data_IF_538619935581
#
_entry.id   IF_538619935581
#
_cell.length_a   1.000
_cell.length_b   1.000
_cell.length_c   1.000
_cell.angle_alpha   90.00
_cell.angle_beta   90.00
_cell.angle_gamma   90.00
#
_symmetry.space_group_name_H-M   'P 1'
#
loop_
_entity.id
_entity.type
_entity.pdbx_description
1 polymer ?
#
# COMPACT_ATOMS: atom_id res chain seq x y z
N UNK A 1 5.67 30.68 -16.52
CA UNK A 1 6.54 29.62 -16.70
C UNK A 1 8.26 29.57 -16.62
N UNK A 2 8.72 28.83 -15.84
CA UNK A 2 10.43 28.78 -15.75
C UNK A 2 10.89 27.95 -16.71
N UNK A 3 11.23 28.62 -17.47
CA UNK A 3 12.71 27.60 -18.30
C UNK A 3 13.56 27.08 -17.83
N UNK A 4 12.89 26.26 -16.65
CA UNK A 4 13.59 25.34 -16.39
C UNK A 4 13.93 23.84 -16.66
N UNK A 5 14.61 23.37 -17.31
CA UNK A 5 15.48 22.22 -17.62
C UNK A 5 15.31 21.24 -16.86
N UNK A 6 16.09 21.58 -15.60
CA UNK A 6 16.33 21.26 -14.02
C UNK A 6 15.19 20.44 -13.55
N UNK A 7 13.98 20.58 -13.77
CA UNK A 7 13.09 20.23 -12.89
C UNK A 7 13.12 20.71 -11.68
N UNK A 8 12.19 20.39 -10.55
CA UNK A 8 11.90 20.98 -9.18
C UNK A 8 13.14 19.95 -8.88
N UNK A 9 13.46 21.48 -7.23
CA UNK A 9 14.97 20.42 -6.59
C UNK A 9 14.16 19.41 -5.51
N UNK A 10 14.57 18.79 -5.22
CA UNK A 10 14.53 17.70 -4.45
C UNK A 10 13.85 17.74 -2.83
N UNK A 11 14.48 19.01 -2.58
CA UNK A 11 13.66 19.79 -1.38
C UNK A 11 12.16 19.82 -1.89
N UNK A 12 12.04 20.47 -2.59
CA UNK A 12 10.14 20.63 -2.95
C UNK A 12 9.29 20.07 -3.06
N UNK A 13 10.27 18.65 -3.97
CA UNK A 13 9.45 17.36 -4.16
C UNK A 13 9.06 16.98 -2.70
N UNK A 14 10.32 16.88 -1.64
CA UNK A 14 9.69 16.35 -0.60
C UNK A 14 8.74 17.27 -0.08
N UNK A 15 9.09 18.41 0.29
CA UNK A 15 7.41 19.35 0.35
C UNK A 15 6.09 19.40 0.20
N UNK A 16 6.25 19.01 -0.54
CA UNK A 16 4.92 18.93 -1.65
C UNK A 16 4.08 17.47 -0.90
N UNK A 17 5.29 16.65 -0.84
CA UNK A 17 4.92 15.02 -0.85
C UNK A 17 4.45 15.15 0.82
N UNK A 18 5.01 15.90 1.21
CA UNK A 18 4.67 16.33 2.78
C UNK A 18 3.08 16.85 3.06
N UNK A 19 2.81 18.01 2.24
CA UNK A 19 1.59 18.70 2.32
C UNK A 19 0.47 17.76 1.99
N UNK A 20 0.99 17.24 0.81
CA UNK A 20 -0.18 16.01 -0.12
C UNK A 20 -0.72 14.54 1.26
N UNK A 21 0.65 14.51 2.12
CA UNK A 21 0.40 13.21 2.79
C UNK A 21 0.10 13.63 3.70
N UNK A 22 0.24 14.93 4.55
CA UNK A 22 -0.69 15.54 5.76
C UNK A 22 -2.24 15.99 5.34
N UNK A 23 -2.01 16.06 3.93
CA UNK A 23 -4.06 16.21 4.01
C UNK A 23 -4.30 15.19 3.71
N UNK A 24 -3.44 13.71 3.22
CA UNK A 24 -4.52 12.38 2.95
C UNK A 24 -4.79 12.29 4.55
N UNK A 25 -4.15 11.88 5.37
CA UNK A 25 -3.95 11.89 6.71
C UNK A 25 -4.97 12.06 7.66
N UNK A 26 -5.29 13.31 7.49
CA UNK A 26 -6.07 14.39 8.06
C UNK A 26 -7.36 14.15 7.28
N UNK A 27 -7.58 13.92 6.27
CA UNK A 27 -8.83 13.43 5.50
C UNK A 27 -9.09 11.86 5.85
N UNK A 28 -8.60 11.14 5.70
CA UNK A 28 -8.95 9.76 6.06
C UNK A 28 -9.11 9.74 7.89
N UNK A 29 -8.86 10.51 8.34
CA UNK A 29 -9.01 9.93 9.95
C UNK A 29 -10.33 11.04 10.56
N UNK A 30 -10.49 12.15 9.76
CA UNK A 30 -11.23 13.07 10.49
C UNK A 30 -13.03 12.53 9.25
N UNK A 31 -12.89 11.79 8.13
CA UNK A 31 -13.86 12.16 7.51
C UNK A 31 -14.77 10.99 8.03
N UNK A 32 -16.25 11.28 8.49
CA UNK A 32 -17.23 10.20 9.00
C UNK A 32 -17.68 9.45 7.61
N UNK A 33 -17.30 9.30 6.40
CA UNK A 33 -17.68 8.51 5.78
C UNK A 33 -16.13 7.31 5.38
N UNK A 34 -15.45 7.49 6.13
CA UNK A 34 -14.82 6.46 6.17
C UNK A 34 -14.50 5.58 7.02
N UNK A 35 -16.14 4.26 6.93
CA UNK A 35 -16.07 3.45 8.22
C UNK A 35 -15.62 1.89 7.68
N UNK A 36 -15.76 1.38 9.06
CA UNK A 36 -15.52 -0.54 8.48
C UNK A 36 -16.67 -0.90 9.22
N UNK A 37 -17.11 -2.52 9.11
CA UNK A 37 -17.31 -3.21 9.71
C UNK A 37 -16.69 -4.38 10.36
N UNK A 38 -16.72 -4.51 11.60
CA UNK A 38 -15.82 -5.63 12.14
C UNK A 38 -16.50 -6.71 12.47
N UNK A 39 -16.25 -8.34 12.51
CA UNK A 39 -16.92 -9.56 12.48
C UNK A 39 -16.92 -9.65 13.93
N UNK A 40 -18.48 -9.96 13.73
CA UNK A 40 -18.95 -9.53 15.02
C UNK A 40 -18.89 -10.88 16.21
N UNK A 41 -17.83 -11.21 17.05
CA UNK A 41 -17.80 -12.45 17.92
C UNK A 41 -18.61 -12.52 18.85
N UNK A 42 -20.14 -12.14 18.33
CA UNK A 42 -21.03 -12.81 19.26
C UNK A 42 -21.23 -14.63 19.43
N UNK A 43 -20.74 -14.73 20.80
CA UNK A 43 -21.14 -16.01 21.01
C UNK A 43 -22.34 -16.21 20.47
N UNK A 44 -22.26 -17.98 19.62
CA UNK A 44 -23.28 -18.78 19.62
C UNK A 44 -24.51 -18.52 20.56
N UNK A 45 -25.68 -17.40 20.02
CA UNK A 45 -26.98 -17.90 19.95
C UNK A 45 -27.64 -19.01 19.28
N UNK A 46 -27.40 -20.07 19.20
CA UNK A 46 -28.44 -21.15 19.01
C UNK A 46 -29.58 -20.41 18.44
N UNK A 47 -29.77 -20.20 16.49
CA UNK A 47 -30.55 -20.23 15.97
C UNK A 47 -31.75 -21.25 16.24
N UNK A 48 -32.58 -21.18 17.30
CA UNK A 48 -33.66 -22.30 17.57
C UNK A 48 -34.05 -22.07 16.30
N UNK A 49 -33.85 -23.45 15.27
CA UNK A 49 -34.81 -23.75 14.00
C UNK A 49 -36.15 -24.47 14.40
N UNK A 50 -36.70 -23.53 14.98
CA UNK A 50 -38.35 -23.74 15.36
C UNK A 50 -39.27 -22.05 15.20
N UNK A 51 -39.61 -21.58 14.09
CA UNK A 51 -40.52 -21.09 13.84
C UNK A 51 -40.68 -20.37 12.41
N UNK A 52 -40.85 -21.00 11.77
CA UNK A 52 -41.53 -20.42 10.36
C UNK A 52 -42.93 -20.33 10.61
N UNK A 53 -43.36 -19.06 10.42
CA UNK A 53 -44.48 -18.80 10.06
C UNK A 53 -45.19 -17.19 10.70
N UNK A 54 -45.14 -16.74 9.72
CA UNK A 54 -46.12 -15.49 9.45
C UNK A 54 -45.69 -13.91 9.91
N UNK A 55 -45.60 -13.08 9.33
CA UNK A 55 -46.11 -12.18 8.53
C UNK A 55 -45.34 -11.02 7.56
N UNK A 56 -45.80 -10.85 6.59
CA UNK A 56 -45.15 -9.78 5.90
C UNK A 56 -45.54 -8.49 6.26
N UNK A 57 -44.76 -7.93 6.69
CA UNK A 57 -43.94 -6.59 6.47
C UNK A 57 -42.67 -6.21 7.18
N UNK A 58 -41.93 -5.52 6.41
CA UNK A 58 -40.42 -4.92 6.36
C UNK A 58 -39.54 -6.38 6.38
N UNK A 59 -38.98 -6.32 5.14
CA UNK A 59 -37.89 -7.50 4.88
C UNK A 59 -36.81 -6.23 5.69
N UNK A 60 -36.23 -6.57 7.09
CA UNK A 60 -34.73 -6.50 7.64
C UNK A 60 -34.43 -7.55 6.48
N UNK A 61 -34.02 -7.63 5.56
CA UNK A 61 -32.76 -9.14 5.24
C UNK A 61 -31.55 -9.30 6.78
N UNK A 62 -31.52 -10.21 7.05
CA UNK A 62 -30.87 -10.64 8.14
C UNK A 62 -29.73 -11.12 7.21
N UNK A 63 -28.91 -10.56 6.78
CA UNK A 63 -27.89 -11.12 6.48
C UNK A 63 -26.81 -12.58 7.38
N UNK A 64 -26.91 -13.82 6.58
CA UNK A 64 -26.36 -14.30 7.67
C UNK A 64 -24.91 -14.38 8.10
N UNK A 65 -24.31 -13.33 7.75
CA UNK A 65 -22.97 -12.59 8.34
C UNK A 65 -23.20 -11.66 9.32
N UNK A 66 -22.37 -12.16 10.27
CA UNK A 66 -22.98 -11.04 11.49
C UNK A 66 -21.30 -9.76 11.34
N UNK A 67 -21.52 -8.59 11.35
CA UNK A 67 -20.79 -7.44 11.22
C UNK A 67 -21.07 -6.79 12.13
N UNK A 68 -20.35 -5.86 12.85
CA UNK A 68 -21.16 -4.84 13.83
C UNK A 68 -21.39 -3.64 12.67
N UNK A 69 -22.32 -2.60 13.49
CA UNK A 69 -22.10 -1.16 12.99
C UNK A 69 -21.43 -0.61 12.46
N UNK A 70 -21.27 0.33 11.12
CA UNK A 70 -20.36 0.58 11.10
C UNK A 70 -20.05 1.94 11.77
N UNK A 71 -18.59 1.66 12.16
CA UNK A 71 -17.74 2.39 12.99
C UNK A 71 -16.74 2.90 12.90
N UNK A 72 -16.23 4.30 13.11
CA UNK A 72 -15.13 5.07 12.92
C UNK A 72 -14.01 4.79 13.66
N UNK A 73 -13.23 3.28 13.05
CA UNK A 73 -12.03 2.86 13.35
C UNK A 73 -10.72 3.47 13.29
N UNK A 74 -9.90 3.14 13.86
CA UNK A 74 -8.05 3.29 13.38
C UNK A 74 -8.13 1.83 13.25
N UNK A 75 -8.63 0.66 13.35
CA UNK A 75 -7.74 -0.86 12.91
C UNK A 75 -7.63 -0.56 11.31
N UNK A 76 -6.53 -1.90 11.75
CA UNK A 76 -5.92 -1.81 10.19
C UNK A 76 -5.75 -3.34 10.04
N UNK A 77 -4.93 -4.01 8.89
CA UNK A 77 -4.88 -5.20 8.94
C UNK A 77 -2.77 -5.54 9.22
N UNK A 78 -2.47 -5.97 9.71
CA UNK A 78 -1.54 -6.60 9.78
C UNK A 78 -1.23 -7.73 9.65
N UNK A 79 -0.24 -8.76 8.41
CA UNK A 79 0.25 -9.71 7.57
C UNK A 79 0.75 -10.70 8.93
N UNK A 80 0.57 -12.01 9.01
CA UNK A 80 1.25 -12.73 10.37
C UNK A 80 0.84 -12.76 11.75
N UNK A 81 0.04 -11.65 12.13
CA UNK A 81 -0.40 -11.35 13.84
C UNK A 81 -1.76 -12.14 13.74
N UNK A 82 -1.99 -12.72 14.96
CA UNK A 82 -3.51 -13.54 15.35
C UNK A 82 -4.16 -12.36 15.40
N UNK A 83 -5.47 -13.18 14.49
CA UNK A 83 -6.58 -11.54 14.33
C UNK A 83 -6.41 -11.09 13.02
N UNK A 84 -5.13 -10.85 12.61
CA UNK A 84 -4.97 -9.34 11.38
C UNK A 84 -5.49 -8.34 11.99
N UNK A 85 -5.49 -7.54 13.16
CA UNK A 85 -5.85 -6.41 13.48
C UNK A 85 -4.56 -5.74 14.11
N UNK A 86 -4.56 -4.32 14.02
CA UNK A 86 -3.57 -3.63 14.90
C UNK A 86 -4.69 -2.45 15.16
N UNK A 87 -4.32 -1.92 16.20
CA UNK A 87 -5.09 -0.44 16.60
C UNK A 87 -4.53 0.18 16.88
N UNK A 88 -4.37 1.70 15.94
CA UNK A 88 -3.74 3.06 16.18
C UNK A 88 -3.84 4.03 17.69
N UNK A 89 -5.33 3.09 18.39
CA UNK A 89 -5.36 3.50 19.64
C UNK A 89 -4.65 2.87 20.77
N UNK A 90 -4.19 1.71 20.32
CA UNK A 90 -3.19 0.89 21.68
C UNK A 90 -1.59 1.99 21.67
N UNK A 91 -0.94 2.82 20.73
CA UNK A 91 -0.23 3.20 20.89
C UNK A 91 -0.41 4.49 21.58
N UNK A 92 -1.50 4.82 22.36
CA UNK A 92 -2.15 6.21 22.88
C UNK A 92 -2.47 5.69 24.46
N UNK A 93 -2.46 4.13 24.52
CA UNK A 93 -3.27 3.95 25.75
C UNK A 93 -1.79 4.17 26.67
N UNK A 94 -0.76 4.16 27.06
CA UNK A 94 0.44 4.05 27.45
C UNK A 94 0.22 5.80 28.20
N UNK A 95 -0.31 6.79 27.29
CA UNK A 95 -1.02 8.35 27.92
C UNK A 95 -1.80 8.20 28.37
N UNK A 96 -2.59 7.34 28.42
CA UNK A 96 -3.64 7.43 29.70
C UNK A 96 -5.05 7.59 28.42
N UNK A 97 -4.70 7.28 27.38
CA UNK A 97 -6.15 7.45 26.21
C UNK A 97 -6.50 6.14 26.13
N UNK A 98 -7.77 6.01 27.05
CA UNK A 98 -8.19 4.44 27.21
C UNK A 98 -9.65 4.90 25.86
N UNK A 99 -9.70 6.11 25.15
CA UNK A 99 -11.17 6.50 24.22
C UNK A 99 -10.32 6.27 23.28
N UNK A 100 -8.85 5.86 22.74
CA UNK A 100 -8.29 6.49 21.55
C UNK A 100 -8.58 7.79 20.95
N UNK A 101 -8.85 8.75 21.60
CA UNK A 101 -8.87 10.15 20.98
C UNK A 101 -7.85 10.94 20.55
N UNK A 102 -6.39 10.20 20.83
CA UNK A 102 -5.09 11.11 20.41
C UNK A 102 -4.69 10.12 19.36
N UNK A 103 -5.17 8.75 18.90
CA UNK A 103 -4.54 7.62 18.11
C UNK A 103 -4.11 8.66 16.44
N UNK A 104 -4.57 9.77 16.37
CA UNK A 104 -4.27 10.68 15.23
C UNK A 104 -3.05 10.87 15.33
N UNK A 105 -2.48 11.43 16.36
CA UNK A 105 -0.68 11.62 16.52
C UNK A 105 0.27 10.63 16.13
N UNK A 106 -0.56 9.20 16.46
CA UNK A 106 0.38 8.08 15.64
C UNK A 106 -0.04 7.62 14.13
N UNK A 107 -1.14 7.91 14.00
CA UNK A 107 -1.72 7.77 12.21
C UNK A 107 -1.43 8.56 11.60
N UNK A 108 -1.92 10.02 11.46
CA UNK A 108 -1.38 10.98 10.78
C UNK A 108 0.27 10.44 10.17
N UNK A 109 1.30 11.05 11.15
CA UNK A 109 3.07 10.50 11.07
C UNK A 109 3.30 9.43 10.48
N UNK A 110 2.16 7.77 10.60
CA UNK A 110 2.49 6.99 9.75
C UNK A 110 2.15 6.67 8.69
N UNK A 111 0.96 7.42 7.99
CA UNK A 111 0.56 7.75 6.75
C UNK A 111 1.65 8.38 6.03
N UNK A 112 2.40 9.59 6.55
CA UNK A 112 2.52 10.42 5.55
C UNK A 112 3.98 9.84 5.48
N UNK A 113 4.42 8.85 6.57
CA UNK A 113 5.80 7.98 6.37
C UNK A 113 5.61 7.17 4.86
N UNK A 114 4.41 6.27 5.52
CA UNK A 114 4.21 5.13 4.25
C UNK A 114 4.18 5.74 2.97
N UNK A 115 3.27 6.84 2.54
CA UNK A 115 2.80 7.53 1.54
C UNK A 115 4.54 8.64 0.83
N UNK A 116 5.13 9.13 1.78
CA UNK A 116 6.31 9.67 0.94
C UNK A 116 7.30 8.37 1.16
N UNK A 117 7.14 7.24 1.64
CA UNK A 117 8.17 6.28 1.36
C UNK A 117 7.70 5.09 -0.15
N UNK A 118 6.74 5.20 -0.20
CA UNK A 118 6.37 4.28 -1.63
C UNK A 118 6.60 5.09 -2.67
N UNK A 119 6.05 6.51 -2.24
CA UNK A 119 6.37 7.60 -3.77
C UNK A 119 7.44 7.99 -3.90
N UNK A 120 8.45 7.40 -3.15
CA UNK A 120 10.39 7.88 -3.57
C UNK A 120 10.36 6.24 -3.99
N UNK A 121 10.05 5.47 -3.61
CA UNK A 121 10.27 4.44 -3.80
C UNK A 121 9.79 3.73 -5.10
N UNK A 122 8.92 4.13 -5.76
CA UNK A 122 8.56 4.32 -7.22
C UNK A 122 9.17 4.73 -7.59
N UNK A 123 9.57 6.19 -7.71
CA UNK A 123 10.40 7.04 -8.14
C UNK A 123 11.81 6.38 -8.41
N UNK A 124 12.43 5.81 -7.57
CA UNK A 124 14.10 5.31 -7.03
C UNK A 124 13.62 4.03 -8.20
N UNK A 125 12.85 3.01 -8.56
CA UNK A 125 12.55 2.09 -9.52
C UNK A 125 11.97 2.36 -10.94
N UNK A 126 12.17 3.74 -11.17
CA UNK A 126 12.31 4.34 -12.26
C UNK A 126 13.22 4.75 -13.36
N UNK A 127 14.47 3.69 -12.99
CA UNK A 127 16.33 4.13 -13.53
C UNK A 127 16.12 3.38 -14.92
N UNK A 128 15.27 2.40 -15.09
CA UNK A 128 15.30 1.48 -16.38
C UNK A 128 14.32 1.41 -17.24
N UNK A 129 13.80 0.87 -18.35
CA UNK A 129 12.71 1.01 -18.83
C UNK A 129 11.69 -0.06 -18.43
N UNK A 130 10.84 0.65 -18.17
CA UNK A 130 9.34 -0.40 -17.78
C UNK A 130 9.75 -1.12 -16.44
N UNK A 131 10.17 -0.72 -15.87
CA UNK A 131 10.21 -1.37 -14.32
C UNK A 131 9.66 -0.61 -13.46
N UNK A 132 9.46 0.70 -13.57
CA UNK A 132 8.28 1.42 -12.37
C UNK A 132 7.52 1.13 -12.67
N UNK A 133 6.67 1.37 -14.01
CA UNK A 133 5.65 1.23 -14.82
C UNK A 133 4.88 -0.59 -14.80
N UNK A 134 5.93 -1.56 -14.91
CA UNK A 134 5.22 -2.67 -14.36
C UNK A 134 4.87 -3.25 -13.54
N UNK A 135 5.92 -2.78 -12.46
CA UNK A 135 5.57 -3.22 -11.18
C UNK A 135 4.72 -2.72 -10.52
N UNK A 136 4.21 -1.23 -10.89
CA UNK A 136 3.32 -0.62 -10.89
C UNK A 136 1.87 -1.31 -11.01
N UNK A 137 1.78 -2.23 -12.30
CA UNK A 137 0.44 -2.48 -12.67
C UNK A 137 0.04 -3.33 -12.55
N UNK A 138 0.88 -4.38 -11.47
CA UNK A 138 0.86 -5.90 -10.92
C UNK A 138 0.63 -5.96 -9.21
N UNK A 139 1.22 -4.38 -9.21
CA UNK A 139 0.92 -3.91 -7.37
C UNK A 139 -0.68 -3.54 -7.54
N UNK A 140 -0.60 -2.27 -8.41
CA UNK A 140 -2.40 -1.91 -8.61
C UNK A 140 -3.20 -3.11 -9.10
N UNK A 141 -3.26 -4.46 -9.38
CA UNK A 141 -3.99 -5.63 -9.37
C UNK A 141 -3.64 -6.33 -8.50
N UNK A 142 -3.16 -6.39 -7.29
CA UNK A 142 -2.76 -6.92 -6.43
C UNK A 142 -4.04 -6.24 -4.89
N UNK A 143 -3.51 -4.58 -5.39
CA UNK A 143 -4.99 -3.90 -4.81
C UNK A 143 -5.90 -3.82 -4.98
N UNK A 144 -6.20 -4.24 -6.41
CA UNK A 144 -7.80 -4.51 -6.98
C UNK A 144 -8.25 -5.52 -6.22
N UNK A 145 -7.64 -6.80 -6.15
CA UNK A 145 -7.76 -8.15 -5.34
C UNK A 145 -8.37 -8.01 -3.96
N UNK A 146 -7.19 -7.28 -3.20
CA UNK A 146 -7.12 -7.00 -1.77
C UNK A 146 -8.63 -6.07 -1.85
N UNK A 147 -9.15 -4.67 -2.64
CA UNK A 147 -10.05 -4.01 -2.16
C UNK A 147 -11.48 -5.02 -2.59
N UNK A 148 -11.73 -5.71 -3.52
CA UNK A 148 -13.04 -6.36 -3.99
C UNK A 148 -13.51 -7.19 -2.94
N UNK A 149 -12.09 -8.07 -2.11
CA UNK A 149 -12.21 -9.41 -1.32
C UNK A 149 -12.60 -8.44 0.16
N UNK A 150 -12.20 -7.03 0.30
CA UNK A 150 -12.46 -6.86 1.64
C UNK A 150 -13.88 -5.82 1.65
N UNK A 151 -14.71 -5.67 0.02
CA UNK A 151 -15.82 -4.87 0.14
C UNK A 151 -16.92 -6.26 -0.01
N UNK A 152 -16.55 -6.91 -0.06
CA UNK A 152 -17.47 -8.27 0.03
C UNK A 152 -17.66 -8.71 1.15
N UNK A 153 -19.21 -9.27 1.63
CA UNK A 153 -19.43 -10.06 2.78
C UNK A 153 -18.84 -11.53 2.81
N UNK A 154 -18.88 -11.75 1.99
CA UNK A 154 -18.84 -13.59 1.72
C UNK A 154 -17.47 -13.63 2.14
N UNK A 155 -16.48 -12.83 1.24
CA UNK A 155 -14.89 -13.08 0.86
C UNK A 155 -14.22 -12.13 2.32
N UNK A 156 -14.95 -11.24 2.72
CA UNK A 156 -14.21 -11.00 4.12
C UNK A 156 -14.92 -12.10 4.68
N UNK A 157 -15.89 -12.54 5.37
CA UNK A 157 -16.41 -13.27 6.71
C UNK A 157 -15.86 -14.58 6.50
N UNK A 158 -15.37 -15.14 5.19
CA UNK A 158 -14.19 -16.18 4.80
C UNK A 158 -12.66 -15.78 5.10
N UNK A 159 -12.24 -15.14 4.92
CA UNK A 159 -10.76 -14.36 5.15
C UNK A 159 -10.87 -13.74 6.96
N UNK A 160 -11.71 -13.90 7.50
CA UNK A 160 -11.76 -13.09 8.67
C UNK A 160 -11.01 -11.68 9.01
N UNK A 161 -11.41 -11.19 7.74
CA UNK A 161 -10.65 -9.49 7.77
C UNK A 161 -11.85 -8.77 7.74
N UNK A 162 -11.56 -7.32 8.21
CA UNK A 162 -12.20 -6.24 7.96
C UNK A 162 -13.49 -6.15 6.53
N UNK A 163 -14.60 -5.44 7.01
CA UNK A 163 -15.59 -5.25 5.77
C UNK A 163 -15.69 -4.07 6.07
N UNK A 164 -15.35 -3.36 4.58
CA UNK A 164 -15.17 -2.24 3.97
C UNK A 164 -16.63 -2.03 3.13
N UNK A 165 -17.51 -1.38 3.81
CA UNK A 165 -18.69 -0.91 2.91
C UNK A 165 -18.21 0.03 1.59
N UNK A 166 -18.81 -0.07 0.48
CA UNK A 166 -18.29 0.89 -0.36
C UNK A 166 -17.13 0.43 -1.57
N UNK A 167 -16.77 -0.72 -1.07
CA UNK A 167 -15.33 -0.49 -1.93
C UNK A 167 -15.26 -0.77 -3.64
N UNK A 168 -16.61 -1.40 -4.34
CA UNK A 168 -16.63 -1.74 -5.37
C UNK A 168 -16.37 -0.41 -6.12
N UNK A 169 -16.52 0.51 -5.78
CA UNK A 169 -15.87 1.59 -6.79
C UNK A 169 -14.50 2.30 -6.62
N UNK A 170 -14.05 1.97 -5.76
CA UNK A 170 -12.29 1.52 -5.41
C UNK A 170 -11.82 0.45 -6.07
N UNK A 171 -12.64 -0.29 -6.89
CA UNK A 171 -12.15 -1.54 -7.56
C UNK A 171 -11.99 -1.14 -9.40
N UNK A 172 -13.46 -0.35 -9.36
CA UNK A 172 -13.33 0.76 -10.80
C UNK A 172 -12.02 1.41 -11.23
N UNK A 173 -11.78 2.31 -9.97
CA UNK A 173 -10.98 2.75 -10.04
C UNK A 173 -9.36 2.33 -10.37
N UNK A 174 -9.77 1.49 -9.24
CA UNK A 174 -8.17 0.70 -9.55
C UNK A 174 -7.83 0.04 -11.01
N UNK A 175 -8.72 -0.73 -11.08
CA UNK A 175 -8.77 -1.19 -12.73
C UNK A 175 -8.66 -0.29 -13.78
N UNK A 176 -8.74 0.67 -14.16
CA UNK A 176 -8.91 1.78 -14.95
C UNK A 176 -7.16 2.22 -14.72
N UNK A 177 -6.83 2.33 -13.16
CA UNK A 177 -5.70 2.47 -12.98
C UNK A 177 -4.48 1.58 -13.52
N UNK A 178 -5.19 -0.01 -13.23
CA UNK A 178 -4.48 -0.90 -14.05
C UNK A 178 -4.32 -1.12 -15.58
N UNK A 179 -5.28 -0.47 -16.13
CA UNK A 179 -5.45 -0.33 -18.10
C UNK A 179 -4.55 0.96 -18.15
N UNK A 180 -4.26 1.95 -17.34
CA UNK A 180 -3.40 2.93 -17.87
C UNK A 180 -1.95 2.71 -17.93
N UNK A 181 -1.57 2.40 -16.69
CA UNK A 181 -0.09 1.59 -16.62
C UNK A 181 -0.25 0.40 -17.62
N UNK A 182 -0.71 -0.27 -17.75
CA UNK A 182 -0.68 -1.54 -19.27
C UNK A 182 0.01 -0.38 -20.45
N UNK A 183 -1.17 -0.01 -20.69
CA UNK A 183 -1.58 0.95 -21.82
C UNK A 183 0.04 1.96 -22.37
N UNK A 184 0.64 2.86 -20.73
CA UNK A 184 2.29 3.36 -20.47
C UNK A 184 2.91 2.62 -20.87
N UNK A 185 2.98 1.00 -20.28
CA UNK A 185 3.73 0.10 -20.40
C UNK A 185 4.12 -0.43 -22.10
N UNK A 186 3.06 -0.75 -22.44
CA UNK A 186 3.26 -0.61 -24.40
C UNK A 186 4.62 0.08 -24.77
N UNK A 187 4.62 1.48 -24.29
CA UNK A 187 5.40 2.29 -25.23
C UNK A 187 6.94 2.37 -24.06
N UNK A 188 6.59 2.13 -22.81
CA UNK A 188 7.56 2.30 -22.16
C UNK A 188 8.36 1.02 -21.33
N UNK A 189 7.94 -0.15 -22.20
CA UNK A 189 8.65 -1.25 -22.14
C UNK A 189 9.92 -1.09 -23.01
N UNK A 190 11.35 -2.19 -22.64
CA UNK A 190 12.47 -1.81 -23.34
C UNK A 190 12.31 -2.54 -24.88
N UNK A 191 12.76 -1.32 -25.92
CA UNK A 191 13.51 -0.23 -25.77
C UNK A 191 12.85 1.28 -25.66
N UNK A 192 12.58 1.92 -24.53
CA UNK A 192 11.43 2.74 -24.21
C UNK A 192 11.17 3.86 -25.06
N UNK A 193 9.79 3.80 -25.66
CA UNK A 193 9.92 5.23 -26.65
C UNK A 193 9.43 6.09 -26.02
N UNK A 194 8.76 5.83 -24.52
CA UNK A 194 8.41 6.88 -23.81
C UNK A 194 8.95 6.90 -22.52
N UNK A 195 9.14 8.11 -21.53
CA UNK A 195 9.61 7.99 -20.33
C UNK A 195 8.44 8.53 -19.41
N UNK A 196 8.04 8.32 -17.76
CA UNK A 196 7.74 8.41 -17.08
C UNK A 196 7.93 10.16 -16.10
N UNK A 197 9.08 9.46 -16.08
CA UNK A 197 9.75 10.90 -15.07
C UNK A 197 9.34 10.86 -13.70
N UNK A 198 10.04 11.68 -13.31
CA UNK A 198 9.64 11.81 -11.43
C UNK A 198 8.17 12.37 -11.27
N UNK A 199 7.32 13.22 -12.25
CA UNK A 199 6.14 13.60 -12.11
C UNK A 199 5.47 12.08 -12.15
N UNK A 200 4.90 11.29 -12.71
CA UNK A 200 4.64 9.98 -13.05
C UNK A 200 4.91 8.85 -11.86
N UNK A 201 6.45 9.10 -11.80
CA UNK A 201 6.75 7.74 -10.91
C UNK A 201 6.07 7.60 -9.75
N UNK A 202 6.29 9.73 -9.38
CA UNK A 202 6.15 9.97 -8.00
C UNK A 202 4.67 9.65 -7.58
N UNK A 203 3.64 10.13 -8.21
CA UNK A 203 1.98 10.12 -8.93
C UNK A 203 2.07 8.57 -8.21
N UNK A 204 2.31 7.49 -9.36
CA UNK A 204 2.01 6.43 -9.37
C UNK A 204 1.84 5.90 -7.87
N UNK A 205 3.50 5.93 -7.35
CA UNK A 205 3.66 5.51 -5.85
C UNK A 205 3.03 6.18 -4.74
N UNK A 206 2.24 7.60 -5.05
CA UNK A 206 1.58 8.13 -3.83
C UNK A 206 0.35 7.19 -4.43
N UNK A 207 -0.43 7.15 -5.40
CA UNK A 207 -1.77 6.64 -5.59
C UNK A 207 -1.77 5.20 -4.72
N UNK A 208 -0.59 4.03 -5.09
CA UNK A 208 -0.66 3.25 -4.41
C UNK A 208 -0.71 3.13 -3.13
N UNK A 209 0.17 4.14 -2.50
CA UNK A 209 0.08 3.99 -1.19
C UNK A 209 -1.06 4.37 -0.64
N UNK A 210 -1.90 5.31 -1.30
CA UNK A 210 -3.33 6.40 -0.90
C UNK A 210 -4.42 5.05 -1.14
N UNK A 211 -4.32 4.20 -1.91
CA UNK A 211 -5.17 3.17 -2.14
C UNK A 211 -5.40 2.05 -1.33
N UNK A 212 -4.12 1.93 -0.68
CA UNK A 212 -3.63 0.50 0.50
C UNK A 212 -4.34 1.03 1.73
N UNK A 213 -4.44 2.62 1.96
CA UNK A 213 -5.04 3.05 3.19
C UNK A 213 -6.26 2.96 3.44
N UNK A 214 -6.67 3.43 2.44
CA UNK A 214 -8.45 3.18 2.51
C UNK A 214 -8.63 1.82 2.49
N UNK A 215 -8.23 0.67 1.91
CA UNK A 215 -8.86 -0.49 2.15
C UNK A 215 -8.21 -0.82 3.41
N UNK A 216 -7.40 -0.26 4.00
CA UNK A 216 -6.74 -0.53 5.37
C UNK A 216 -5.65 -1.84 5.62
N UNK A 217 -4.99 -1.98 4.17
CA UNK A 217 -3.76 -2.61 4.29
C UNK A 217 -2.33 -1.78 4.01
N UNK A 218 -1.90 -0.98 4.65
CA UNK A 218 -1.07 -0.02 4.76
C UNK A 218 0.24 -1.26 5.15
N UNK A 219 -0.10 -2.16 6.36
CA UNK A 219 1.20 -3.00 6.77
C UNK A 219 1.51 -3.73 5.79
N UNK A 220 0.47 -4.34 4.56
CA UNK A 220 0.73 -5.29 3.72
C UNK A 220 1.64 -4.64 2.36
N UNK A 221 2.08 -3.03 2.80
CA UNK A 221 2.61 -2.22 1.46
C UNK A 221 4.01 -2.63 1.61
N UNK A 222 4.72 -3.35 3.02
CA UNK A 222 6.14 -3.79 2.42
C UNK A 222 6.20 -4.80 1.55
N UNK A 223 5.33 -5.75 1.90
CA UNK A 223 5.21 -7.18 0.94
C UNK A 223 5.04 -6.21 -1.20
N UNK A 224 3.79 -6.35 -1.03
CA UNK A 224 3.17 -5.81 -1.91
C UNK A 224 3.83 -4.91 -2.78
N UNK A 225 4.36 -3.69 -1.91
CA UNK A 225 5.37 -3.06 -2.70
C UNK A 225 7.00 -2.99 -2.42
N UNK A 226 7.60 -4.65 -2.45
CA UNK A 226 8.62 -5.16 -1.68
C UNK A 226 9.61 -4.71 -2.60
N UNK A 227 9.75 -4.76 -3.73
CA UNK A 227 10.85 -3.83 -5.24
C UNK A 227 10.92 -2.78 -4.64
N UNK A 228 10.02 -1.60 -4.46
CA UNK A 228 10.10 -0.39 -4.35
C UNK A 228 10.37 -0.15 -2.82
N UNK A 229 10.49 -1.25 -1.73
CA UNK A 229 11.20 -1.11 -0.67
C UNK A 229 12.99 -1.57 -0.88
N UNK A 230 13.32 -2.59 -1.46
CA UNK A 230 14.25 -3.13 -2.00
C UNK A 230 15.45 -2.29 -2.68
N UNK A 231 14.77 -1.26 -3.28
CA UNK A 231 15.44 -0.14 -4.02
C UNK A 231 15.50 0.56 -3.45
N UNK A 232 14.67 1.50 -2.62
CA UNK A 232 15.34 2.21 -1.29
C UNK A 232 15.81 1.97 -0.29
N UNK A 233 16.35 0.56 0.24
CA UNK A 233 16.66 -0.10 1.18
C UNK A 233 18.27 0.12 0.61
N UNK A 234 18.46 -0.68 -0.73
CA UNK A 234 19.92 -0.39 -1.31
C UNK A 234 20.86 0.65 -1.45
N UNK A 235 19.66 2.11 -1.72
CA UNK A 235 20.49 3.10 -1.49
C UNK A 235 20.60 3.62 -0.07
N UNK A 236 19.94 3.55 0.90
CA UNK A 236 19.82 3.92 2.13
C UNK A 236 21.29 3.42 2.69
N UNK A 237 21.50 1.66 2.75
CA UNK A 237 22.08 1.09 3.08
C UNK A 237 23.84 1.35 2.37
N UNK A 238 23.49 1.75 0.80
CA UNK A 238 24.85 2.38 0.50
C UNK A 238 25.25 3.58 0.63
N UNK A 239 24.09 4.80 0.64
CA UNK A 239 24.66 5.67 1.09
C UNK A 239 25.02 6.21 2.87
N UNK A 240 24.62 5.24 3.50
CA UNK A 240 25.03 5.48 5.15
C UNK A 240 26.37 4.40 5.25
N UNK A 241 26.37 3.44 4.81
CA UNK A 241 27.99 2.71 4.44
C UNK A 241 28.20 3.74 3.98
N UNK A 242 28.75 4.60 2.90
CA UNK A 242 29.87 4.58 2.22
C UNK A 242 30.10 6.63 3.46
N UNK A 243 28.96 7.07 4.09
CA UNK A 243 29.30 8.00 4.93
C UNK A 243 29.91 7.67 6.53
N UNK A 244 29.92 6.04 6.69
CA UNK A 244 30.36 5.65 8.24
C UNK A 244 31.69 5.25 7.75
N UNK A 245 32.40 4.70 6.71
CA UNK A 245 32.95 4.56 6.10
C UNK A 245 34.29 5.34 6.09
N UNK A 246 33.68 6.50 4.74
CA UNK A 246 34.20 7.89 4.72
C UNK A 246 34.59 8.43 6.08
N UNK A 247 33.45 8.29 7.11
CA UNK A 247 34.05 9.25 8.55
C UNK A 247 35.19 8.41 8.91
N UNK A 248 35.19 7.02 9.20
CA UNK A 248 36.21 6.31 9.92
C UNK A 248 37.46 6.03 9.57
N UNK A 249 37.63 5.92 8.08
CA UNK A 249 38.91 5.15 7.23
C UNK A 249 39.05 6.12 6.30
N UNK A 250 38.70 7.37 6.56
CA UNK A 250 39.59 8.61 5.62
C UNK A 250 38.83 8.23 3.84
N UNK A 251 38.45 7.07 3.88
CA UNK A 251 37.93 6.25 2.05
C UNK A 251 36.41 5.81 2.17
N UNK A 252 35.59 6.52 1.88
CA UNK A 252 34.10 5.47 1.47
C UNK A 252 34.32 4.24 0.81
N UNK A 253 33.63 3.50 1.25
CA UNK A 253 33.34 1.92 0.77
C UNK A 253 31.73 1.68 0.72
N UNK A 254 31.70 1.31 -1.26
CA UNK A 254 30.53 1.01 -1.17
C UNK A 254 30.17 -0.81 -1.34
N UNK A 255 28.59 -1.23 -0.53
CA UNK A 255 27.98 -2.29 -0.29
C UNK A 255 28.05 -3.16 -1.78
N UNK A 256 27.03 -2.08 -2.68
CA UNK A 256 26.89 -2.65 -3.85
C UNK A 256 27.58 -1.84 -4.88
N UNK A 257 27.85 -2.43 -6.39
CA UNK A 257 28.79 -1.64 -7.32
C UNK A 257 27.74 -0.23 -8.00
N UNK A 258 26.60 -0.42 -7.91
CA UNK A 258 26.03 0.98 -7.52
C UNK A 258 24.45 0.52 -7.00
N UNK A 259 23.94 1.78 -6.46
CA UNK A 259 22.29 1.54 -5.73
C UNK A 259 21.62 3.01 -6.66
N UNK A 260 20.28 2.73 -7.07
CA UNK A 260 19.67 1.24 -7.17
C UNK A 260 19.77 0.24 -7.02
N UNK A 261 19.49 -1.00 -6.72
CA UNK A 261 19.67 -2.08 -7.04
C UNK A 261 19.74 -2.68 -8.74
N UNK A 262 18.48 -2.21 -9.27
CA UNK A 262 18.51 -2.77 -10.68
C UNK A 262 20.01 -2.25 -11.31
N UNK A 263 20.59 -1.03 -10.55
CA UNK A 263 21.55 -0.38 -11.53
C UNK A 263 23.27 -1.57 -10.88
N UNK A 264 22.84 -2.25 -9.82
CA UNK A 264 24.10 -2.94 -9.66
C UNK A 264 23.75 -4.41 -10.22
N UNK A 265 22.87 -5.02 -10.76
CA UNK A 265 22.64 -5.90 -11.89
C UNK A 265 23.01 -5.26 -13.31
N UNK A 266 22.86 -4.08 -14.21
CA UNK A 266 23.20 -3.80 -15.17
C UNK A 266 24.43 -3.90 -14.83
N UNK A 267 25.50 -3.11 -13.98
CA UNK A 267 26.92 -3.27 -13.82
C UNK A 267 27.38 -4.66 -13.91
N UNK A 268 26.64 -5.63 -13.41
CA UNK A 268 26.71 -6.88 -13.43
C UNK A 268 26.62 -7.79 -14.99
N UNK A 269 26.41 -7.21 -16.10
CA UNK A 269 26.26 -7.31 -17.42
C UNK A 269 24.69 -7.85 -17.10
N UNK A 270 24.20 -8.02 -16.65
CA UNK A 270 22.36 -8.45 -17.28
C UNK A 270 21.46 -7.19 -18.00
N UNK A 271 21.26 -7.69 -19.02
CA UNK A 271 20.04 -6.81 -19.90
C UNK A 271 19.13 -6.44 -19.27
N UNK A 272 18.66 -5.16 -19.19
CA UNK A 272 17.79 -4.07 -18.77
C UNK A 272 16.60 -5.36 -18.72
N UNK A 273 16.08 -5.24 -19.77
CA UNK A 273 15.05 -6.68 -19.97
C UNK A 273 14.98 -7.81 -19.31
N UNK A 274 16.12 -8.28 -18.87
CA UNK A 274 16.30 -9.59 -17.83
C UNK A 274 16.01 -9.40 -16.58
N UNK A 275 16.33 -8.00 -16.28
CA UNK A 275 16.52 -7.17 -14.82
C UNK A 275 14.50 -7.27 -14.33
N UNK A 276 14.19 -6.08 -15.42
CA UNK A 276 12.76 -5.42 -15.10
C UNK A 276 12.11 -7.34 -15.14
N UNK A 277 11.94 -8.33 -16.08
CA UNK A 277 10.79 -9.61 -16.11
C UNK A 277 11.20 -10.39 -14.58
N UNK A 278 12.49 -10.35 -14.16
CA UNK A 278 12.68 -10.61 -13.00
C UNK A 278 12.12 -10.01 -11.75
N UNK A 279 12.02 -9.08 -11.68
CA UNK A 279 11.76 -7.67 -10.48
C UNK A 279 10.05 -8.08 -10.37
N UNK A 280 9.52 -7.86 -12.02
CA UNK A 280 8.01 -8.56 -12.29
C UNK A 280 7.44 -10.04 -11.48
N UNK A 281 8.63 -10.74 -11.43
CA UNK A 281 8.30 -12.10 -11.78
C UNK A 281 8.15 -12.12 -9.45
N UNK A 282 9.26 -11.35 -8.99
CA UNK A 282 9.34 -11.01 -7.81
C UNK A 282 8.42 -10.50 -7.35
N UNK A 283 7.75 -9.46 -7.88
CA UNK A 283 6.72 -8.82 -7.79
C UNK A 283 5.31 -9.44 -7.49
N UNK A 284 5.28 -10.06 -8.35
CA UNK A 284 3.98 -10.84 -8.99
C UNK A 284 3.88 -11.96 -7.31
N UNK A 285 5.08 -12.13 -7.17
CA UNK A 285 5.38 -13.83 -5.65
C UNK A 285 4.72 -13.23 -4.61
N UNK A 286 5.67 -11.53 -4.44
CA UNK A 286 4.99 -11.07 -3.74
C UNK A 286 3.57 -10.32 -3.07
N UNK A 287 2.93 -10.09 -4.19
CA UNK A 287 1.73 -10.22 -3.97
C UNK A 287 0.85 -11.47 -3.64
N UNK A 288 1.07 -12.82 -4.19
CA UNK A 288 0.74 -13.86 -3.68
C UNK A 288 0.83 -14.26 -2.61
N UNK A 289 1.88 -14.16 -2.06
CA UNK A 289 2.76 -14.17 -0.46
C UNK A 289 1.27 -12.59 0.48
N UNK A 290 1.08 -11.69 0.23
CA UNK A 290 0.64 -10.78 0.68
C UNK A 290 -1.04 -11.41 0.83
N UNK A 291 -1.70 -12.18 -0.49
CA UNK A 291 -2.99 -12.01 -0.49
C UNK A 291 -3.09 -13.70 0.77
N UNK A 292 -2.21 -14.52 0.59
CA UNK A 292 -2.28 -15.74 1.17
C UNK A 292 -2.02 -15.70 2.59
N UNK A 293 -1.49 -14.71 3.34
CA UNK A 293 -1.11 -13.90 4.37
C UNK A 293 -2.31 -13.67 5.22
N UNK A 294 -3.74 -12.89 4.15
CA UNK A 294 -4.48 -12.89 4.90
C UNK A 294 -5.26 -14.33 5.51
N UNK A 295 -4.93 -15.15 5.09
CA UNK A 295 -5.66 -16.74 5.53
C UNK A 295 -4.77 -17.32 6.12
N UNK A 296 -3.70 -17.00 7.23
CA UNK A 296 -2.82 -17.49 7.54
C UNK A 296 -3.25 -16.87 8.74
N UNK A 297 -3.74 -17.86 10.13
CA UNK A 297 -3.74 -17.54 11.25
C UNK A 297 -2.47 -17.74 12.62
#
# INVERSE_FOLDING_TARGET
FKKNKAGLPGKLKIAGQVILSLVVGIVIYFSPQVVIKEKSHNTSKQVNTQQVFVFENEAKTTSPYSFSASEHSTKTTIPFVKNNEFDYAWLTQWMGDKDGKWAFLFFIPIIMIIIIGVSNGANLSDGIDGLATGTSAFIAMGIAILAYVSGNVIFADYLNIMYIPNLGELVIYVAALVGACIGFYWWNCYPAQIFMGDTGSLTLGGIIAVLCIIIRKEFLLPLLCGIFFIESLSVIIQTTYFKFTKRRTGVGKRVFRMAPLHHHYQLKGYHENKIVQRFIIVTIMLIVISIVTLKIR
#
